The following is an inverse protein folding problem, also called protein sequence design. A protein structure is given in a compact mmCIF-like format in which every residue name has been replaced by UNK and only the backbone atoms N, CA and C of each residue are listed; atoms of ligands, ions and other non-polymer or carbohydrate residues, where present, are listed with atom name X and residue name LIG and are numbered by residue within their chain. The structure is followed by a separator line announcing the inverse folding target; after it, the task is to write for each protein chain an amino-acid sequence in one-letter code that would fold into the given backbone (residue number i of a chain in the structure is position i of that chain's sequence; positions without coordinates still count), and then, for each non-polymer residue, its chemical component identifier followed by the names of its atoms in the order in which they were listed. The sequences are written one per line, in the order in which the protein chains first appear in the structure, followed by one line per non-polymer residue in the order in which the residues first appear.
data_IF_721194740930
#
_entry.id   IF_721194740930
#
_cell.length_a   1.000
_cell.length_b   1.000
_cell.length_c   1.000
_cell.angle_alpha   90.00
_cell.angle_beta   90.00
_cell.angle_gamma   90.00
#
_symmetry.space_group_name_H-M   'P 1'
#
loop_
_entity.id
_entity.type
_entity.pdbx_description
1 polymer ?
#
# COMPACT_ATOMS: atom_id res chain seq x y z
N UNK A 1 -40.87 48.80 22.13
CA UNK A 1 -39.59 48.72 22.04
C UNK A 1 -39.77 48.73 24.34
N UNK A 2 -38.98 47.41 24.33
CA UNK A 2 -39.21 46.94 25.84
C UNK A 2 -39.95 45.71 26.32
N UNK A 3 -39.85 45.02 26.45
CA UNK A 3 -38.68 44.32 26.54
C UNK A 3 -39.02 42.40 27.64
N UNK A 4 -38.13 42.04 26.56
CA UNK A 4 -38.14 40.13 26.67
C UNK A 4 -37.66 39.81 27.76
N UNK A 5 -38.03 39.76 29.08
CA UNK A 5 -37.68 39.17 30.50
C UNK A 5 -38.11 37.36 30.61
N UNK A 6 -37.82 36.54 30.26
CA UNK A 6 -38.22 35.15 30.76
C UNK A 6 -38.08 34.94 31.78
N UNK A 7 -38.83 34.64 32.96
CA UNK A 7 -38.14 34.23 34.29
C UNK A 7 -37.19 33.55 34.21
N UNK A 8 -36.57 33.64 35.21
CA UNK A 8 -34.85 32.48 35.59
C UNK A 8 -35.50 31.12 35.61
N UNK A 9 -36.79 30.87 35.46
CA UNK A 9 -37.00 29.65 36.00
C UNK A 9 -37.76 28.79 34.74
N UNK A 10 -38.04 29.59 33.27
CA UNK A 10 -38.68 29.40 32.28
C UNK A 10 -36.80 29.16 31.74
N UNK A 11 -36.09 29.95 31.60
CA UNK A 11 -34.85 29.75 31.40
C UNK A 11 -34.28 28.69 31.81
N UNK A 12 -34.55 28.02 33.21
CA UNK A 12 -34.41 26.57 33.48
C UNK A 12 -34.70 25.32 32.95
N UNK A 13 -36.29 25.51 32.48
CA UNK A 13 -36.95 24.51 32.25
C UNK A 13 -36.67 24.84 30.43
N UNK A 14 -36.17 25.57 30.19
CA UNK A 14 -35.78 25.14 28.37
C UNK A 14 -34.51 24.94 28.35
N UNK A 15 -33.72 24.62 29.43
CA UNK A 15 -32.45 24.52 29.27
C UNK A 15 -32.42 23.11 29.69
N UNK A 16 -33.25 22.58 30.65
CA UNK A 16 -33.73 21.09 31.15
C UNK A 16 -34.42 20.10 29.47
N UNK A 17 -35.21 21.12 29.03
CA UNK A 17 -35.71 20.62 28.30
C UNK A 17 -34.93 20.35 26.45
N UNK A 18 -33.76 21.39 26.46
CA UNK A 18 -32.37 21.44 25.66
C UNK A 18 -31.52 20.39 25.98
N UNK A 19 -31.39 20.05 27.09
CA UNK A 19 -30.63 18.98 27.95
C UNK A 19 -30.96 17.59 27.67
N UNK A 20 -31.96 17.18 27.90
CA UNK A 20 -32.46 15.97 27.56
C UNK A 20 -33.40 15.79 25.52
N UNK A 21 -33.61 16.91 25.08
CA UNK A 21 -32.76 16.63 23.87
C UNK A 21 -31.91 16.33 22.93
N UNK A 22 -30.68 17.28 23.78
CA UNK A 22 -29.77 16.59 23.26
C UNK A 22 -29.04 14.96 23.97
N UNK A 23 -29.85 14.34 24.09
CA UNK A 23 -29.15 13.25 24.02
C UNK A 23 -28.21 13.26 22.98
N UNK A 24 -26.77 12.93 23.01
CA UNK A 24 -25.73 12.93 22.66
C UNK A 24 -26.29 11.30 22.53
N UNK A 25 -26.44 10.95 20.63
CA UNK A 25 -26.36 9.43 20.82
C UNK A 25 -25.54 8.73 21.30
N UNK A 26 -25.91 7.83 22.09
CA UNK A 26 -24.91 6.30 22.68
C UNK A 26 -24.15 6.61 21.49
N UNK A 27 -22.74 6.47 21.54
CA UNK A 27 -22.59 6.35 20.60
C UNK A 27 -22.45 4.56 20.21
N UNK A 28 -23.30 4.47 19.46
CA UNK A 28 -23.92 2.40 19.03
C UNK A 28 -22.52 2.18 18.56
N UNK A 29 -22.40 0.50 19.51
CA UNK A 29 -21.26 0.40 18.85
C UNK A 29 -21.56 -1.17 17.79
N UNK A 30 -20.92 -1.87 17.53
CA UNK A 30 -20.73 -3.04 16.74
C UNK A 30 -20.10 -3.77 18.14
N UNK A 31 -20.22 -4.99 18.82
CA UNK A 31 -19.41 -5.81 19.09
C UNK A 31 -18.29 -6.01 18.81
N UNK A 32 -18.14 -6.52 18.06
CA UNK A 32 -17.02 -6.76 16.59
C UNK A 32 -16.99 -6.96 15.31
N UNK A 33 -15.93 -6.40 14.83
CA UNK A 33 -15.64 -6.36 13.46
C UNK A 33 -14.24 -7.39 13.23
N UNK A 34 -14.92 -8.27 12.85
CA UNK A 34 -13.66 -9.45 12.50
C UNK A 34 -13.28 -9.28 11.03
N UNK A 35 -12.29 -8.99 10.46
CA UNK A 35 -11.97 -9.04 9.12
C UNK A 35 -10.88 -10.47 8.49
N UNK A 36 -11.83 -11.18 7.90
CA UNK A 36 -10.99 -12.24 7.19
C UNK A 36 -10.78 -11.78 6.26
N UNK A 37 -9.24 -12.17 6.66
CA UNK A 37 -8.12 -12.66 5.36
C UNK A 37 -7.36 -13.28 4.67
N UNK A 38 -7.37 -13.70 3.14
CA UNK A 38 -7.47 -14.47 2.39
C UNK A 38 -6.18 -13.46 1.49
N UNK A 39 -4.91 -14.59 1.68
CA UNK A 39 -3.91 -14.34 0.77
C UNK A 39 -3.07 -14.95 0.21
N UNK A 40 -2.61 -15.68 -1.40
CA UNK A 40 -2.41 -16.18 -1.84
C UNK A 40 -0.85 -15.97 -1.92
N UNK A 41 0.14 -16.29 -1.23
CA UNK A 41 1.77 -15.93 -1.12
C UNK A 41 2.37 -16.42 -1.71
N UNK A 42 3.04 -16.38 -2.36
CA UNK A 42 4.12 -17.05 -3.92
C UNK A 42 4.89 -18.17 -3.10
N UNK A 43 4.76 -19.59 -3.40
CA UNK A 43 5.51 -20.56 -3.07
C UNK A 43 6.97 -20.83 -3.01
N UNK A 44 7.27 -19.76 -3.36
CA UNK A 44 8.59 -19.81 -3.55
C UNK A 44 9.72 -19.43 -2.42
N UNK A 45 8.61 -18.69 -1.92
CA UNK A 45 9.36 -17.77 -0.35
C UNK A 45 8.22 -17.85 0.93
N UNK A 46 8.15 -18.74 0.55
CA UNK A 46 7.25 -19.61 1.87
C UNK A 46 6.34 -19.07 3.13
N UNK A 47 6.14 -17.40 2.98
CA UNK A 47 5.56 -16.69 3.66
C UNK A 47 4.33 -16.95 3.67
N UNK A 48 3.69 -18.40 3.84
CA UNK A 48 2.36 -18.36 4.21
C UNK A 48 1.15 -17.57 5.41
N UNK A 49 1.61 -16.81 5.68
CA UNK A 49 1.50 -16.10 7.20
C UNK A 49 0.96 -14.32 6.88
N UNK A 50 -0.21 -14.42 6.98
CA UNK A 50 -0.49 -12.88 7.32
C UNK A 50 -0.77 -12.86 8.91
N UNK A 51 -0.16 -13.89 9.53
CA UNK A 51 0.01 -13.57 10.76
C UNK A 51 1.11 -12.14 10.97
N UNK A 52 0.60 -11.35 11.79
CA UNK A 52 1.55 -10.22 12.03
C UNK A 52 1.50 -9.03 10.97
N UNK A 53 0.56 -9.62 9.65
CA UNK A 53 -0.10 -8.23 9.23
C UNK A 53 -0.82 -6.57 10.22
N UNK A 54 -0.51 -5.48 9.81
CA UNK A 54 -1.17 -4.60 10.44
C UNK A 54 -2.07 -4.46 10.11
N UNK A 55 -3.56 -3.95 10.50
CA UNK A 55 -4.94 -3.96 9.68
C UNK A 55 -4.92 -2.37 10.60
N UNK A 56 -5.49 -1.63 10.01
CA UNK A 56 -6.14 -0.52 10.54
C UNK A 56 -7.26 -0.15 10.10
N UNK A 57 -7.97 0.57 10.94
CA UNK A 57 -9.30 0.75 10.68
C UNK A 57 -10.02 1.96 10.91
N UNK A 58 -9.52 3.00 9.54
CA UNK A 58 -9.83 4.31 10.02
C UNK A 58 -11.64 4.88 9.70
N UNK A 59 -11.99 5.21 10.56
CA UNK A 59 -13.08 5.94 10.62
C UNK A 59 -13.49 7.06 9.92
N UNK A 60 -15.26 7.72 9.35
CA UNK A 60 -14.94 8.89 9.01
C UNK A 60 -14.18 10.06 9.61
N UNK A 61 -13.86 11.14 8.97
CA UNK A 61 -12.85 12.52 9.33
C UNK A 61 -11.74 11.92 10.36
N UNK A 62 -11.26 11.00 10.19
CA UNK A 62 -10.27 10.40 10.91
C UNK A 62 -10.56 9.97 12.81
N UNK A 63 -12.02 10.34 13.23
CA UNK A 63 -12.74 10.24 14.57
C UNK A 63 -12.24 8.66 15.06
N UNK A 64 -12.12 7.53 14.19
CA UNK A 64 -11.74 6.90 14.74
C UNK A 64 -10.43 5.91 13.93
N UNK A 65 -9.42 5.81 14.53
CA UNK A 65 -8.33 5.36 14.23
C UNK A 65 -7.62 4.17 15.03
N UNK A 66 -7.81 2.96 14.32
CA UNK A 66 -7.19 1.54 15.46
C UNK A 66 -6.59 1.35 14.76
N UNK A 67 -5.16 0.29 15.10
CA UNK A 67 -4.64 -0.56 14.08
C UNK A 67 -4.84 -1.96 15.57
N UNK A 68 -4.81 -2.74 14.28
CA UNK A 68 -4.54 -4.17 15.56
C UNK A 68 -3.76 -5.14 14.09
N UNK A 69 -3.08 -6.36 15.36
CA UNK A 69 -2.32 -6.94 14.57
C UNK A 69 -3.11 -8.10 14.43
N UNK A 70 -3.14 -9.02 13.06
CA UNK A 70 -3.57 -10.46 12.76
C UNK A 70 -2.93 -11.01 13.60
N UNK A 71 -3.55 -11.89 14.30
CA UNK A 71 -2.99 -12.83 15.56
C UNK A 71 -2.57 -14.26 14.72
N UNK A 72 -3.22 -14.89 13.83
CA UNK A 72 -2.89 -15.47 12.65
C UNK A 72 -3.30 -15.67 10.89
N UNK A 73 -2.97 -16.43 10.72
CA UNK A 73 -3.04 -16.43 9.11
C UNK A 73 -4.27 -15.96 8.34
N UNK A 74 -5.69 -15.46 8.97
CA UNK A 74 -6.73 -15.63 8.80
C UNK A 74 -7.63 -14.43 9.31
N UNK A 75 -6.98 -13.53 10.54
CA UNK A 75 -8.24 -12.84 11.02
C UNK A 75 -7.08 -11.81 11.76
N UNK A 76 -8.30 -10.58 11.41
CA UNK A 76 -7.78 -9.22 12.72
C UNK A 76 -9.16 -9.28 13.06
N UNK A 77 -8.94 -8.78 14.40
CA UNK A 77 -10.43 -8.44 15.48
C UNK A 77 -10.61 -6.32 16.24
N UNK A 78 -11.30 -6.17 15.37
CA UNK A 78 -11.55 -4.66 16.30
C UNK A 78 -12.70 -5.11 17.47
N UNK A 79 -12.47 -4.46 18.23
CA UNK A 79 -13.87 -4.22 19.24
C UNK A 79 -14.51 -3.14 19.59
N UNK A 80 -15.92 -2.79 20.11
CA UNK A 80 -16.51 -1.80 20.58
C UNK A 80 -16.23 -0.67 18.99
N UNK A 81 -16.03 -1.01 17.90
CA UNK A 81 -16.39 -0.47 16.94
C UNK A 81 -17.60 0.53 16.39
N UNK A 82 -17.52 2.11 16.53
CA UNK A 82 -18.58 3.23 16.63
C UNK A 82 -19.27 2.67 15.01
N UNK A 83 -20.93 2.15 15.12
CA UNK A 83 -21.98 2.03 14.13
C UNK A 83 -21.29 3.70 13.18
N UNK A 84 -21.24 3.72 12.20
CA UNK A 84 -21.23 4.16 10.86
C UNK A 84 -20.82 3.98 9.70
N UNK A 85 -21.09 4.36 8.04
CA UNK A 85 -20.64 4.42 7.33
C UNK A 85 -19.30 4.71 7.08
N UNK A 86 -18.77 4.58 5.93
CA UNK A 86 -17.46 5.60 5.40
C UNK A 86 -16.07 4.54 6.25
N UNK A 87 -15.73 3.42 6.82
CA UNK A 87 -14.44 3.42 7.11
C UNK A 87 -13.74 2.52 5.95
N UNK A 88 -12.76 3.10 6.20
CA UNK A 88 -11.37 2.68 5.77
C UNK A 88 -10.53 1.63 6.26
N UNK A 89 -10.24 0.17 5.70
CA UNK A 89 -9.83 -0.79 6.55
C UNK A 89 -8.63 -0.68 5.42
N UNK A 90 -7.19 -0.72 6.08
CA UNK A 90 -6.00 -0.53 5.28
C UNK A 90 -5.37 -1.89 6.31
N UNK A 91 -4.68 -2.86 4.85
CA UNK A 91 -4.14 -4.20 5.45
C UNK A 91 -2.24 -4.04 5.10
N UNK A 92 -2.28 -3.95 5.76
CA UNK A 92 -0.31 -4.03 5.72
C UNK A 92 0.28 -5.60 6.10
N UNK A 93 0.28 -6.26 5.06
CA UNK A 93 1.35 -7.84 5.44
C UNK A 93 2.67 -7.96 5.64
N UNK A 94 2.89 -8.76 6.00
CA UNK A 94 4.46 -8.64 6.76
C UNK A 94 5.19 -8.80 5.52
N UNK A 95 6.01 -7.95 5.88
CA UNK A 95 7.51 -7.94 4.34
C UNK A 95 6.62 -6.81 3.41
N UNK A 96 5.46 -6.53 3.33
CA UNK A 96 4.94 -5.46 2.35
C UNK A 96 4.88 -3.70 3.17
N UNK A 97 5.57 -2.73 1.77
CA UNK A 97 5.19 -1.96 2.28
C UNK A 97 3.70 -1.30 1.25
N UNK A 98 2.98 -1.90 0.97
CA UNK A 98 1.56 -1.85 0.47
C UNK A 98 0.46 -1.85 1.02
N UNK A 99 -0.26 -0.74 0.87
CA UNK A 99 -1.87 -1.40 1.67
C UNK A 99 -2.83 -1.43 0.87
N UNK A 100 -3.59 -1.92 0.93
CA UNK A 100 -5.40 -2.36 0.48
C UNK A 100 -5.62 -1.52 1.18
N UNK A 101 -6.75 -0.62 0.44
CA UNK A 101 -7.79 -0.12 0.86
C UNK A 101 -9.24 -0.37 0.56
N UNK A 102 -10.36 -1.34 1.60
CA UNK A 102 -11.45 -1.08 1.72
C UNK A 102 -12.59 -0.25 2.37
N UNK A 103 -14.03 -0.36 1.38
CA UNK A 103 -14.64 0.73 2.09
C UNK A 103 -15.69 -0.31 3.10
N UNK A 104 -16.25 -0.04 4.18
CA UNK A 104 -17.04 -1.34 5.15
C UNK A 104 -18.11 -0.39 5.95
N UNK A 105 -19.35 -0.61 5.74
CA UNK A 105 -20.30 -0.02 6.71
C UNK A 105 -20.40 -1.16 7.80
N UNK A 106 -20.67 -0.13 9.58
CA UNK A 106 -20.64 -0.75 10.14
C UNK A 106 -22.03 -0.41 11.08
N UNK A 107 -22.59 -1.87 11.69
CA UNK A 107 -23.98 -1.70 11.60
C UNK A 107 -24.02 -1.68 13.49
N UNK A 108 -24.82 -1.52 14.26
CA UNK A 108 -24.83 -1.46 15.59
C UNK A 108 -25.21 -2.94 16.16
N UNK A 109 -24.45 -3.39 16.75
CA UNK A 109 -25.47 -4.25 18.21
C UNK A 109 -24.86 -5.71 17.00
N UNK A 110 -24.27 -5.55 15.83
CA UNK A 110 -24.13 -6.16 15.07
C UNK A 110 -22.29 -6.53 15.05
N UNK A 111 -22.14 -8.25 15.09
CA UNK A 111 -20.86 -8.82 14.55
C UNK A 111 -20.68 -8.75 12.63
N UNK A 112 -19.80 -7.85 12.48
CA UNK A 112 -19.67 -7.90 10.96
C UNK A 112 -18.43 -8.50 10.84
N UNK A 113 -18.55 -9.27 9.73
CA UNK A 113 -17.37 -9.73 9.03
C UNK A 113 -17.11 -9.28 7.66
N UNK A 114 -15.99 -8.71 7.44
CA UNK A 114 -15.27 -8.50 5.98
C UNK A 114 -14.53 -9.50 5.82
N UNK A 115 -14.52 -10.21 4.80
CA UNK A 115 -14.24 -11.15 3.83
C UNK A 115 -12.97 -9.96 2.85
N UNK A 116 -11.16 -10.48 2.87
CA UNK A 116 -10.63 -9.47 2.00
C UNK A 116 -9.99 -10.52 1.43
N UNK A 117 -9.91 -10.67 0.22
CA UNK A 117 -9.06 -11.63 -0.83
C UNK A 117 -7.93 -10.10 -1.25
N UNK A 118 -6.72 -10.39 -0.71
CA UNK A 118 -5.68 -9.72 -0.85
C UNK A 118 -4.60 -9.56 -2.38
N UNK A 119 -5.08 -11.18 -2.92
CA UNK A 119 -4.89 -11.72 -4.14
C UNK A 119 -3.50 -12.56 -4.23
N UNK A 120 -3.19 -12.65 -5.43
CA UNK A 120 -1.46 -13.23 -5.23
C UNK A 120 -0.46 -11.97 -5.14
N UNK A 121 0.53 -12.96 -4.35
CA UNK A 121 1.93 -11.79 -4.71
C UNK A 121 2.96 -12.28 -5.59
N UNK A 122 3.83 -11.37 -5.71
CA UNK A 122 5.19 -11.71 -6.35
C UNK A 122 6.15 -10.85 -6.19
N UNK A 123 7.42 -10.65 -6.47
CA UNK A 123 8.87 -10.62 -6.26
C UNK A 123 9.36 -9.92 -8.17
N UNK A 124 9.84 -9.07 -7.62
CA UNK A 124 10.43 -8.96 -9.11
C UNK A 124 12.04 -8.08 -8.59
N UNK A 125 13.27 -9.05 -9.14
CA UNK A 125 14.56 -8.40 -9.26
C UNK A 125 14.80 -7.38 -10.24
N UNK A 126 15.53 -6.59 -9.79
CA UNK A 126 16.08 -5.84 -10.62
C UNK A 126 17.61 -5.63 -10.53
N UNK A 127 18.58 -5.75 -11.59
CA UNK A 127 19.59 -5.56 -11.45
C UNK A 127 20.14 -3.73 -11.94
N UNK A 128 20.72 -3.05 -11.47
CA UNK A 128 21.42 -1.64 -11.87
C UNK A 128 22.30 -1.85 -12.05
N UNK A 129 23.01 -1.51 -13.36
CA UNK A 129 24.22 -1.10 -13.89
C UNK A 129 24.45 0.32 -14.30
N UNK A 130 25.68 0.70 -14.06
CA UNK A 130 25.98 1.69 -14.63
C UNK A 130 27.04 1.86 -16.29
N UNK A 131 26.39 2.78 -17.70
CA UNK A 131 27.05 2.61 -18.88
C UNK A 131 28.78 3.39 -18.59
N UNK A 132 30.03 2.92 -18.92
CA UNK A 132 30.76 3.20 -18.89
C UNK A 132 31.51 2.68 -20.12
N UNK A 133 32.18 3.79 -20.99
CA UNK A 133 33.30 3.43 -21.74
C UNK A 133 34.22 2.09 -21.41
N UNK A 134 34.10 1.58 -20.08
CA UNK A 134 34.78 -0.02 -19.83
C UNK A 134 34.10 -0.60 -19.53
N UNK A 135 32.40 -0.78 -20.21
CA UNK A 135 31.84 -1.64 -19.59
C UNK A 135 30.31 -1.10 -18.85
N UNK A 136 29.74 -2.36 -18.82
CA UNK A 136 28.75 -2.63 -17.33
C UNK A 136 29.13 -2.70 -16.27
N UNK A 137 28.78 -1.63 -15.45
CA UNK A 137 29.72 -2.03 -13.79
C UNK A 137 28.53 -2.10 -12.66
N UNK A 138 28.32 -2.99 -11.90
CA UNK A 138 27.01 -2.53 -10.99
C UNK A 138 26.73 -1.19 -10.60
N UNK A 139 25.96 -0.99 -9.51
CA UNK A 139 25.46 0.45 -9.11
C UNK A 139 24.57 -0.34 -7.93
N UNK A 140 25.55 -0.35 -6.54
CA UNK A 140 24.89 -0.31 -5.65
C UNK A 140 24.43 1.61 -5.06
N UNK A 141 23.39 0.85 -3.94
CA UNK A 141 22.47 2.59 -3.61
C UNK A 141 21.82 3.19 -4.63
N UNK A 142 21.53 2.59 -5.74
CA UNK A 142 20.57 2.91 -6.35
C UNK A 142 18.87 2.77 -6.10
N UNK A 143 18.10 3.66 -5.77
CA UNK A 143 16.59 3.43 -5.30
C UNK A 143 15.75 2.95 -6.63
N UNK A 144 15.16 1.71 -6.74
CA UNK A 144 14.26 0.91 -7.54
C UNK A 144 13.04 1.31 -6.91
N UNK A 145 12.19 1.96 -7.24
CA UNK A 145 10.81 2.39 -7.22
C UNK A 145 9.83 1.52 -8.30
N UNK A 146 8.70 1.21 -7.70
CA UNK A 146 7.95 0.25 -8.32
C UNK A 146 6.47 1.25 -8.27
N UNK A 147 5.69 1.36 -9.46
CA UNK A 147 4.62 2.41 -9.53
C UNK A 147 3.37 1.00 -10.00
N UNK A 148 2.10 1.07 -9.94
CA UNK A 148 1.28 0.82 -10.59
C UNK A 148 0.86 1.47 -12.26
N UNK A 149 0.35 1.08 -12.70
CA UNK A 149 -0.15 1.34 -14.58
C UNK A 149 -0.97 2.73 -13.98
N UNK A 150 -1.36 3.01 -12.87
CA UNK A 150 -2.21 4.36 -12.30
C UNK A 150 -0.94 5.22 -11.48
N UNK A 151 0.04 5.30 -11.52
CA UNK A 151 1.01 5.75 -10.95
C UNK A 151 0.92 5.64 -9.18
N UNK A 152 0.08 4.27 -8.60
CA UNK A 152 0.26 4.46 -7.43
C UNK A 152 1.43 3.75 -6.47
N UNK A 153 2.10 3.91 -5.83
CA UNK A 153 3.19 3.62 -5.39
C UNK A 153 3.15 2.26 -4.71
N UNK A 154 3.83 0.88 -5.28
CA UNK A 154 3.71 -0.34 -5.07
C UNK A 154 4.80 -0.84 -3.84
N UNK A 155 6.26 -0.44 -4.16
CA UNK A 155 7.28 -0.58 -3.56
C UNK A 155 8.73 -0.19 -3.95
N UNK A 156 9.41 -0.53 -3.11
CA UNK A 156 11.08 0.07 -3.15
C UNK A 156 12.03 -0.82 -2.79
N UNK A 157 13.22 -0.75 -3.40
CA UNK A 157 14.31 -1.80 -2.59
C UNK A 157 15.87 -0.47 -3.56
N UNK A 158 16.60 -0.68 -2.40
CA UNK A 158 18.21 -0.02 -2.92
C UNK A 158 18.78 -1.23 -3.38
N UNK A 159 19.28 -1.32 -4.54
CA UNK A 159 20.46 -2.11 -4.90
C UNK A 159 21.70 -2.64 -4.34
N UNK A 160 22.16 -3.28 -3.57
CA UNK A 160 23.13 -3.93 -3.06
C UNK A 160 24.22 -3.83 -3.67
N UNK A 161 25.74 -4.39 -3.32
CA UNK A 161 26.88 -4.13 -3.65
C UNK A 161 27.43 -4.91 -4.62
N UNK A 162 26.46 -5.74 -5.02
CA UNK A 162 26.18 -6.66 -6.81
C UNK A 162 25.10 -5.65 -7.77
N UNK A 163 24.56 -4.56 -7.02
CA UNK A 163 24.17 -3.63 -7.77
C UNK A 163 22.04 -4.63 -8.39
N UNK A 164 21.93 -5.37 -7.02
CA UNK A 164 20.65 -5.78 -6.66
C UNK A 164 19.70 -5.24 -6.32
N UNK A 165 19.05 -5.56 -6.54
CA UNK A 165 17.33 -4.85 -5.55
C UNK A 165 16.30 -5.80 -5.55
N UNK A 166 15.45 -6.79 -4.61
CA UNK A 166 14.37 -6.83 -5.05
C UNK A 166 13.57 -6.89 -3.81
N UNK A 167 12.01 -6.42 -4.87
CA UNK A 167 11.18 -5.22 -4.97
C UNK A 167 10.38 -6.63 -4.36
N UNK A 168 9.39 -6.95 -3.11
CA UNK A 168 8.90 -7.69 -2.75
C UNK A 168 7.26 -7.31 -2.95
N UNK A 169 6.33 -8.40 -3.06
CA UNK A 169 4.74 -7.87 -2.33
C UNK A 169 4.25 -7.22 -3.42
N UNK A 170 4.71 -7.68 -5.05
CA UNK A 170 3.96 -6.85 -6.10
C UNK A 170 3.10 -7.80 -6.49
N UNK A 171 1.59 -7.32 -7.00
CA UNK A 171 0.15 -7.94 -7.38
C UNK A 171 0.75 -9.13 -8.66
N UNK A 172 0.88 -10.57 -8.76
CA UNK A 172 1.43 -11.31 -9.56
C UNK A 172 0.69 -11.11 -11.00
N UNK A 173 1.34 -11.50 -12.01
CA UNK A 173 0.59 -11.50 -13.54
C UNK A 173 -0.05 -10.07 -13.92
N UNK A 174 0.64 -8.64 -12.98
CA UNK A 174 0.57 -7.51 -13.59
C UNK A 174 1.04 -6.52 -13.71
N UNK A 175 0.95 -5.53 -14.60
CA UNK A 175 1.70 -4.73 -15.11
C UNK A 175 2.13 -3.46 -14.60
N UNK A 176 3.49 -3.21 -14.29
CA UNK A 176 4.06 -2.08 -13.30
C UNK A 176 4.79 -1.37 -14.15
N UNK A 177 5.13 0.20 -13.96
CA UNK A 177 5.98 0.72 -13.78
C UNK A 177 6.66 0.52 -12.98
N UNK A 178 8.37 0.68 -13.63
CA UNK A 178 9.75 1.11 -12.87
C UNK A 178 10.38 2.38 -13.29
N UNK A 179 10.50 2.77 -11.64
CA UNK A 179 11.11 4.40 -11.76
C UNK A 179 13.02 3.75 -10.85
N UNK A 180 13.96 4.36 -11.48
CA UNK A 180 15.45 3.83 -10.85
C UNK A 180 15.89 5.54 -10.87
N UNK A 181 16.85 5.52 -9.63
CA UNK A 181 17.38 6.70 -9.16
C UNK A 181 18.64 6.45 -8.45
N UNK A 182 19.44 7.40 -8.61
CA UNK A 182 20.94 7.20 -8.25
C UNK A 182 21.58 8.12 -8.11
N UNK A 183 22.04 8.81 -7.20
CA UNK A 183 23.11 10.32 -7.17
C UNK A 183 24.18 10.49 -8.70
N UNK A 184 24.03 11.45 -9.32
CA UNK A 184 25.26 11.60 -10.14
C UNK A 184 24.68 10.67 -11.24
N UNK A 185 24.04 10.08 -11.69
CA UNK A 185 22.98 9.50 -12.97
C UNK A 185 21.86 10.02 -13.14
N UNK A 186 21.17 10.03 -14.22
CA UNK A 186 20.02 10.37 -14.79
C UNK A 186 19.04 9.15 -14.20
N UNK A 187 18.07 9.21 -14.18
CA UNK A 187 16.93 9.06 -13.56
C UNK A 187 15.99 7.95 -14.49
N UNK A 188 16.03 6.66 -14.52
CA UNK A 188 15.68 6.13 -15.78
C UNK A 188 13.73 5.39 -15.30
N UNK A 189 13.09 5.27 -16.40
CA UNK A 189 11.95 4.73 -16.46
C UNK A 189 11.65 3.61 -17.20
N UNK A 190 11.01 2.18 -16.91
CA UNK A 190 10.83 1.31 -17.84
C UNK A 190 9.23 1.07 -17.51
N UNK A 191 8.73 1.00 -18.17
CA UNK A 191 6.85 1.04 -18.70
C UNK A 191 6.33 -0.28 -18.92
N UNK A 192 5.14 -0.22 -18.29
CA UNK A 192 4.80 -1.59 -17.97
C UNK A 192 5.82 -3.25 -18.05
N UNK A 193 6.52 -3.16 -17.19
CA UNK A 193 6.83 -4.48 -16.64
C UNK A 193 5.81 -5.57 -16.52
N UNK A 194 6.10 -6.68 -16.81
CA UNK A 194 5.05 -7.45 -16.20
C UNK A 194 5.86 -8.64 -15.08
N UNK A 195 4.93 -8.42 -13.85
CA UNK A 195 5.45 -9.26 -12.46
C UNK A 195 5.14 -10.61 -12.68
N UNK A 196 5.64 -11.82 -12.60
CA UNK A 196 5.46 -12.98 -13.12
C UNK A 196 4.90 -13.74 -12.06
N UNK A 197 4.10 -14.65 -12.06
CA UNK A 197 3.37 -15.79 -11.34
C UNK A 197 4.08 -16.65 -10.43
N UNK A 198 5.21 -16.81 -10.78
CA UNK A 198 6.47 -17.56 -10.36
C UNK A 198 7.73 -17.24 -9.47
N UNK A 199 7.69 -15.71 -9.63
CA UNK A 199 8.67 -14.92 -8.71
C UNK A 199 9.97 -14.92 -10.06
N UNK A 200 10.77 -13.83 -10.41
CA UNK A 200 12.10 -13.89 -10.65
C UNK A 200 12.43 -13.45 -11.81
N UNK A 201 11.18 -12.48 -12.53
CA UNK A 201 11.76 -11.87 -14.05
C UNK A 201 12.57 -10.80 -13.23
N UNK A 202 13.89 -11.21 -13.52
CA UNK A 202 14.81 -9.82 -13.35
C UNK A 202 14.61 -8.83 -14.53
N UNK A 203 15.16 -7.89 -14.29
CA UNK A 203 15.29 -6.71 -15.27
C UNK A 203 16.60 -6.09 -15.19
N UNK A 204 17.49 -5.88 -16.01
CA UNK A 204 17.99 -4.80 -16.02
C UNK A 204 17.97 -3.58 -16.66
N UNK A 205 18.67 -2.78 -15.61
CA UNK A 205 18.48 -1.63 -15.76
C UNK A 205 19.94 -0.54 -15.76
N UNK A 206 19.56 0.38 -17.03
CA UNK A 206 21.26 0.82 -17.18
C UNK A 206 20.85 2.54 -17.10
N UNK A 207 21.82 2.68 -15.79
CA UNK A 207 22.07 4.31 -15.78
C UNK A 207 23.35 5.05 -16.59
N UNK A 208 22.92 5.97 -16.95
CA UNK A 208 23.81 7.40 -17.35
C UNK A 208 24.19 7.87 -16.67
N UNK A 209 25.64 8.27 -16.26
CA UNK A 209 26.01 9.16 -15.51
C UNK A 209 25.26 10.98 -16.30
N UNK A 210 25.01 11.28 -14.97
CA UNK A 210 24.97 13.16 -15.38
C UNK A 210 25.92 14.13 -14.85
N UNK A 211 26.53 14.22 -15.79
CA UNK A 211 27.54 15.33 -15.77
C UNK A 211 27.23 16.64 -15.07
N UNK A 212 26.07 16.72 -15.31
CA UNK A 212 25.76 17.96 -14.52
C UNK A 212 24.60 17.85 -13.16
N UNK A 213 24.59 17.36 -12.36
CA UNK A 213 22.99 17.33 -11.12
C UNK A 213 22.15 18.49 -11.05
N UNK A 214 22.82 19.87 -11.11
CA UNK A 214 22.53 21.35 -10.64
C UNK A 214 21.38 21.92 -12.04
N UNK A 215 21.49 21.33 -13.15
CA UNK A 215 20.69 21.77 -14.21
C UNK A 215 19.71 20.44 -14.88
N UNK A 216 18.64 20.39 -13.91
CA UNK A 216 17.41 19.67 -14.07
C UNK A 216 16.38 20.68 -14.92
N UNK A 217 16.02 20.12 -16.22
CA UNK A 217 14.90 20.40 -17.19
C UNK A 217 14.45 20.03 -18.26
N UNK A 218 14.69 18.31 -18.00
CA UNK A 218 13.76 17.76 -19.02
C UNK A 218 13.87 16.24 -18.40
N UNK A 219 12.64 15.72 -18.42
CA UNK A 219 12.19 14.28 -17.68
C UNK A 219 12.82 13.71 -19.07
N UNK A 220 13.40 12.15 -18.94
CA UNK A 220 12.88 11.10 -19.85
C UNK A 220 11.48 10.62 -20.05
N UNK A 221 11.51 10.36 -21.45
CA UNK A 221 10.08 9.64 -22.16
C UNK A 221 10.23 8.13 -22.17
N UNK A 222 9.37 7.64 -21.16
CA UNK A 222 9.57 6.11 -21.13
C UNK A 222 10.43 5.14 -22.46
N UNK A 223 11.15 4.14 -22.03
CA UNK A 223 11.52 3.51 -22.37
C UNK A 223 10.64 1.88 -21.95
N UNK A 224 10.13 0.90 -23.18
CA UNK A 224 10.09 -0.06 -23.37
C UNK A 224 10.92 -1.22 -22.80
N UNK A 225 10.53 -2.02 -21.69
CA UNK A 225 11.39 -2.99 -21.12
C UNK A 225 11.80 -3.75 -22.23
N UNK A 226 13.01 -4.57 -22.68
CA UNK A 226 13.08 -5.18 -23.39
C UNK A 226 13.39 -6.38 -22.29
N UNK A 227 12.53 -7.49 -22.47
CA UNK A 227 12.52 -8.74 -21.56
C UNK A 227 13.78 -9.55 -22.60
N UNK A 228 14.91 -9.94 -21.69
CA UNK A 228 15.75 -10.72 -22.45
C UNK A 228 15.05 -12.34 -22.31
N UNK A 229 14.40 -12.55 -23.29
CA UNK A 229 13.76 -13.84 -23.26
C UNK A 229 15.41 -15.14 -23.51
N UNK A 230 15.25 -15.91 -22.74
CA UNK A 230 16.32 -16.95 -22.88
C UNK A 230 16.66 -17.99 -24.02
N UNK A 231 17.75 -17.68 -24.62
CA UNK A 231 16.96 -18.90 -26.26
C UNK A 231 16.96 -20.05 -25.74
N UNK A 232 16.02 -20.54 -26.45
CA UNK A 232 15.26 -21.70 -27.33
C UNK A 232 16.70 -22.37 -27.45
N UNK A 233 16.72 -23.74 -26.70
CA UNK A 233 18.00 -24.82 -27.29
C UNK A 233 16.73 -25.01 -28.91
N UNK A 234 18.19 -24.86 -30.22
CA UNK A 234 17.63 -25.50 -31.06
C UNK A 234 17.53 -27.02 -31.64
N UNK A 235 16.75 -27.85 -31.42
CA UNK A 235 16.32 -29.13 -31.84
C UNK A 235 17.32 -29.32 -33.24
N UNK A 236 18.19 -30.82 -32.72
CA UNK A 236 19.64 -31.11 -33.70
C UNK A 236 18.59 -31.70 -34.90
#
# INVERSE_FOLDING_TARGET
MLDGYWSWKQRLATLHACSEAIKIPETDYADRLRIRLHAVADRTTGVRSLQGAKVQLIGPYSLYNNTVVAENDEMAIFQQVPATDGYEVLIEPVGCRRFDVWHQEILAGRDVVLDVDLGTFSTLAVRVTQDTTAGRRPLSAALVRIVSNYESYLGSAETDQSGQAIVSCLPADSKVDLRVTHPGYFWADQCGVMVGPRGQSQIDVVLAPDPDPRRRLIPPVCVGARTQQSPQPTPH
#
